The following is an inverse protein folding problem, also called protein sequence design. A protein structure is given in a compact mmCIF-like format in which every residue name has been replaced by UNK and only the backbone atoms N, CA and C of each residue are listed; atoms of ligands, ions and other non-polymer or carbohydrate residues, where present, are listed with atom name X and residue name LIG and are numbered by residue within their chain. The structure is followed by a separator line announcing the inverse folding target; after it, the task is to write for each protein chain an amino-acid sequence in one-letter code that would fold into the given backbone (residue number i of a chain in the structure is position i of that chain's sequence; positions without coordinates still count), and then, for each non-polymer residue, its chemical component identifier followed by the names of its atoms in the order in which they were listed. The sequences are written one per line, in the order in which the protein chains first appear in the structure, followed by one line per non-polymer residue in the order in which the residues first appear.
data_IF_968592168560
#
_entry.id   IF_968592168560
#
_cell.length_a   1.000
_cell.length_b   1.000
_cell.length_c   1.000
_cell.angle_alpha   90.00
_cell.angle_beta   90.00
_cell.angle_gamma   90.00
#
_symmetry.space_group_name_H-M   'P 1'
#
loop_
_entity.id
_entity.type
_entity.pdbx_description
1 polymer ?
#
# COMPACT_ATOMS: atom_id res chain seq x y z
N UNK A 1 -2.87 -10.47 -12.92
CA UNK A 1 -4.00 -10.09 -12.54
C UNK A 1 -4.29 -8.68 -11.92
N UNK A 2 -5.38 -7.88 -12.07
CA UNK A 2 -4.96 -6.90 -10.83
C UNK A 2 -5.40 -6.72 -9.47
N UNK A 3 -4.69 -6.67 -8.55
CA UNK A 3 -5.33 -6.84 -7.40
C UNK A 3 -4.84 -5.17 -6.76
N UNK A 4 -6.28 -4.90 -5.50
CA UNK A 4 -5.86 -3.80 -4.97
C UNK A 4 -5.71 -3.93 -3.69
N UNK A 5 -5.34 -3.51 -3.13
CA UNK A 5 -4.81 -3.22 -1.46
C UNK A 5 -5.02 -2.14 -0.87
N UNK A 6 -5.89 -1.96 0.45
CA UNK A 6 -6.59 -0.76 0.84
C UNK A 6 -5.80 -0.62 2.77
N UNK A 7 -5.47 -0.10 3.01
CA UNK A 7 -4.49 0.42 4.10
C UNK A 7 -4.72 1.71 4.63
N UNK A 8 -5.17 1.28 5.96
CA UNK A 8 -4.88 3.03 6.77
C UNK A 8 -3.68 3.87 6.53
N UNK A 9 -2.83 3.74 6.67
CA UNK A 9 -0.93 3.58 6.56
C UNK A 9 -0.15 2.81 5.75
N UNK A 10 0.75 3.27 5.05
CA UNK A 10 2.07 2.06 4.61
C UNK A 10 3.27 3.25 4.53
N UNK A 11 4.50 2.10 4.49
CA UNK A 11 5.42 2.83 4.90
C UNK A 11 5.49 3.11 6.25
N UNK A 12 5.17 2.46 7.39
CA UNK A 12 5.20 2.10 8.79
C UNK A 12 6.00 1.60 9.84
N UNK A 13 6.37 1.74 10.61
CA UNK A 13 7.25 0.24 11.19
C UNK A 13 6.14 -0.48 11.76
N UNK A 14 4.38 -0.36 11.91
CA UNK A 14 4.11 -1.26 12.31
C UNK A 14 3.50 -2.77 11.70
N UNK A 15 3.23 -3.68 11.96
CA UNK A 15 3.24 -4.82 11.56
C UNK A 15 2.33 -5.06 10.28
N UNK A 16 0.98 -4.68 10.54
CA UNK A 16 0.12 -4.50 9.39
C UNK A 16 0.79 -4.02 8.30
N UNK A 17 1.12 -2.97 8.32
CA UNK A 17 2.30 -2.55 7.19
C UNK A 17 3.38 -3.14 7.08
N UNK A 18 4.33 -3.62 7.61
CA UNK A 18 5.21 -4.02 7.01
C UNK A 18 5.00 -6.07 6.41
N UNK A 19 3.70 -6.10 6.98
CA UNK A 19 3.18 -7.84 6.36
C UNK A 19 2.63 -7.25 4.93
N UNK A 20 2.12 -5.94 5.10
CA UNK A 20 1.21 -5.54 3.69
C UNK A 20 2.49 -5.21 2.76
N UNK A 21 3.94 -4.88 2.70
CA UNK A 21 4.97 -4.29 2.15
C UNK A 21 5.28 -6.16 1.51
N UNK A 22 5.67 -7.02 2.13
CA UNK A 22 6.24 -7.93 2.01
C UNK A 22 4.92 -9.13 1.03
N UNK A 23 3.73 -8.94 1.21
CA UNK A 23 3.00 -9.64 0.49
C UNK A 23 2.99 -8.76 -1.39
N UNK A 24 2.87 -7.41 -1.18
CA UNK A 24 2.89 -6.39 -2.19
C UNK A 24 4.17 -7.04 -3.10
N UNK A 25 5.67 -6.88 -2.51
CA UNK A 25 6.31 -7.60 -3.12
C UNK A 25 6.27 -8.98 -3.92
N UNK A 26 5.62 -9.96 -3.18
CA UNK A 26 5.53 -11.08 -3.40
C UNK A 26 4.45 -11.35 -4.58
N UNK A 27 3.47 -10.53 -4.64
CA UNK A 27 2.28 -10.61 -6.03
C UNK A 27 2.57 -10.17 -6.80
N UNK A 28 3.90 -8.29 -6.99
CA UNK A 28 4.44 -8.72 -8.05
C UNK A 28 5.29 -9.39 -8.56
N UNK A 29 6.28 -9.73 -7.98
CA UNK A 29 7.34 -10.85 -7.98
C UNK A 29 6.27 -12.36 -9.15
N UNK A 30 5.23 -12.34 -8.75
CA UNK A 30 4.60 -13.47 -9.12
C UNK A 30 3.61 -12.47 -10.17
N UNK A 31 4.12 -11.40 -11.02
CA UNK A 31 3.79 -11.17 -12.12
C UNK A 31 2.16 -10.37 -12.06
N UNK A 32 1.61 -10.05 -10.98
CA UNK A 32 0.40 -9.60 -10.63
C UNK A 32 0.90 -7.88 -11.36
N UNK A 33 -0.36 -7.21 -11.07
CA UNK A 33 -0.10 -5.89 -11.29
C UNK A 33 -1.05 -5.42 -10.18
N UNK A 34 -0.13 -4.75 -9.27
CA UNK A 34 -0.53 -4.14 -7.78
C UNK A 34 -1.56 -2.70 -7.33
N UNK A 35 -1.92 -2.49 -7.10
CA UNK A 35 -2.75 -0.99 -7.27
C UNK A 35 -3.20 -1.19 -5.34
N UNK A 36 -2.17 0.22 -4.47
CA UNK A 36 -2.43 0.72 -3.51
C UNK A 36 -3.31 1.69 -3.20
N UNK A 37 -4.47 1.72 -1.90
CA UNK A 37 -5.28 2.62 -1.85
C UNK A 37 -4.76 2.84 -0.05
N UNK A 38 -3.87 4.28 0.25
CA UNK A 38 -3.71 4.26 1.77
C UNK A 38 -3.96 5.65 1.74
N UNK A 39 -4.35 5.34 3.25
CA UNK A 39 -4.93 6.75 4.35
C UNK A 39 -3.63 7.86 4.30
N UNK A 40 -2.38 7.23 4.42
CA UNK A 40 -1.24 7.47 4.45
C UNK A 40 0.03 6.88 3.89
N UNK A 41 0.84 7.09 3.47
CA UNK A 41 2.08 7.29 2.67
C UNK A 41 3.27 7.94 3.46
N UNK A 42 4.34 6.58 4.25
CA UNK A 42 5.20 7.72 5.39
C UNK A 42 6.58 7.16 4.43
N UNK A 43 7.47 6.39 4.67
CA UNK A 43 8.29 5.65 4.30
C UNK A 43 8.12 4.95 3.22
N UNK A 44 7.55 5.35 1.73
CA UNK A 44 6.61 4.84 1.01
C UNK A 44 7.09 6.06 -0.49
N UNK A 45 7.77 5.33 -1.46
CA UNK A 45 8.34 5.81 -2.76
C UNK A 45 6.70 5.80 -3.85
N UNK A 46 6.26 6.78 -4.28
CA UNK A 46 4.69 6.75 -4.66
C UNK A 46 5.10 6.62 -5.97
N UNK A 47 3.83 5.62 -6.89
CA UNK A 47 3.71 5.42 -8.05
C UNK A 47 2.54 5.24 -8.45
N UNK A 48 2.66 6.80 -9.10
CA UNK A 48 1.38 7.42 -9.10
C UNK A 48 0.11 6.84 -10.36
N UNK A 49 0.70 5.62 -10.77
CA UNK A 49 -0.18 5.27 -11.74
C UNK A 49 -0.61 4.03 -10.94
N UNK A 50 -0.23 3.69 -9.74
CA UNK A 50 -0.41 2.38 -8.81
C UNK A 50 -1.23 2.45 -7.62
N UNK A 51 -0.45 3.81 -6.95
CA UNK A 51 -0.67 4.57 -5.78
C UNK A 51 -1.72 5.40 -5.35
N UNK A 52 -2.72 5.30 -4.74
CA UNK A 52 -4.30 6.63 -4.77
C UNK A 52 -3.83 6.91 -3.16
N UNK A 53 -3.77 8.31 -2.50
CA UNK A 53 -3.64 8.76 -1.36
C UNK A 53 -5.01 8.87 -1.48
N UNK A 54 -5.98 8.29 -0.53
CA UNK A 54 -7.10 8.42 -0.27
C UNK A 54 -7.18 8.80 1.88
N UNK A 55 -7.55 10.22 2.06
CA UNK A 55 -6.49 10.95 3.72
C UNK A 55 -8.34 10.02 4.49
N UNK A 56 -9.48 9.99 4.00
CA UNK A 56 -10.32 9.34 4.68
C UNK A 56 -10.15 8.04 5.17
N UNK A 57 -9.07 7.06 4.68
CA UNK A 57 -8.52 6.15 5.06
C UNK A 57 -7.69 6.03 6.59
N UNK A 58 -7.31 7.15 6.91
CA UNK A 58 -6.54 7.19 7.58
C UNK A 58 -7.14 7.46 9.46
N UNK A 59 -6.83 6.77 9.64
CA UNK A 59 -6.98 7.01 11.04
C UNK A 59 -6.58 7.63 12.54
N UNK A 60 -5.13 8.27 11.42
CA UNK A 60 -4.74 9.33 12.60
C UNK A 60 -4.63 10.94 11.84
N UNK A 61 -4.75 11.38 12.98
CA UNK A 61 -5.67 12.77 12.76
C UNK A 61 -4.58 13.84 13.35
#
# INVERSE_FOLDING_TARGET
MRIGIIIGRIGGVDGVALETEKWIDVLKKLGHEVFIMSGEFESWTMDYDHDYLFPALSFFR
#
